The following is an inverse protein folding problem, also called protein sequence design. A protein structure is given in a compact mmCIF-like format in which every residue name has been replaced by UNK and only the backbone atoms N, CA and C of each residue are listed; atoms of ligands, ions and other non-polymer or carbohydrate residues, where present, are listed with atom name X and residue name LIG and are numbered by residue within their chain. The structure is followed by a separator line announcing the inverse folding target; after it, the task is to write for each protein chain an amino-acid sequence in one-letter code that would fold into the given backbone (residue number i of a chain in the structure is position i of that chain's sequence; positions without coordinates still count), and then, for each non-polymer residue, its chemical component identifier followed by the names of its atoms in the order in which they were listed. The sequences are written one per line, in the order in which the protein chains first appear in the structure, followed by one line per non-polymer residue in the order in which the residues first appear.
data_IF_583707964081
#
_entry.id   IF_583707964081
#
_cell.length_a   1.000
_cell.length_b   1.000
_cell.length_c   1.000
_cell.angle_alpha   90.00
_cell.angle_beta   90.00
_cell.angle_gamma   90.00
#
_symmetry.space_group_name_H-M   'P 1'
#
loop_
_entity.id
_entity.type
_entity.pdbx_description
1 polymer ?
#
# COMPACT_ATOMS: atom_id res chain seq x y z
N UNK A 1 -10.82 -33.70 -54.58
CA UNK A 1 -12.54 -33.70 -54.79
C UNK A 1 -12.59 -33.23 -53.98
N UNK A 2 -12.80 -31.56 -53.64
CA UNK A 2 -13.68 -30.67 -52.90
C UNK A 2 -15.12 -30.61 -52.49
N UNK A 3 -15.57 -31.04 -51.84
CA UNK A 3 -17.07 -30.87 -51.62
C UNK A 3 -17.93 -29.33 -51.40
N UNK A 4 -18.79 -29.27 -51.81
CA UNK A 4 -19.44 -27.59 -52.24
C UNK A 4 -20.01 -27.02 -51.41
N UNK A 5 -19.35 -25.56 -50.40
CA UNK A 5 -20.13 -24.94 -49.95
C UNK A 5 -21.97 -25.28 -50.45
N UNK A 6 -22.90 -24.69 -49.73
CA UNK A 6 -23.78 -24.64 -50.04
C UNK A 6 -24.90 -23.54 -49.27
N UNK A 7 -24.54 -22.62 -50.17
CA UNK A 7 -25.14 -20.54 -49.34
C UNK A 7 -27.24 -21.28 -48.81
N UNK A 8 -26.48 -20.87 -48.04
CA UNK A 8 -28.49 -20.43 -47.62
C UNK A 8 -28.93 -19.12 -47.34
N UNK A 9 -29.81 -18.99 -48.20
CA UNK A 9 -30.49 -17.51 -48.41
C UNK A 9 -31.14 -16.89 -47.10
N UNK A 10 -31.26 -15.38 -46.88
CA UNK A 10 -31.68 -14.77 -46.42
C UNK A 10 -33.18 -14.87 -45.74
N UNK A 11 -33.36 -14.84 -44.38
CA UNK A 11 -35.15 -14.39 -44.19
C UNK A 11 -35.12 -13.30 -43.76
N UNK A 12 -36.46 -13.20 -44.19
CA UNK A 12 -37.17 -11.81 -44.17
C UNK A 12 -37.37 -11.34 -42.72
N UNK A 13 -37.26 -10.19 -42.64
CA UNK A 13 -37.61 -9.77 -41.12
C UNK A 13 -39.29 -8.54 -41.43
N UNK A 14 -39.77 -8.95 -40.48
CA UNK A 14 -41.15 -8.15 -40.67
C UNK A 14 -41.01 -6.78 -40.41
N UNK A 15 -41.36 -6.14 -41.00
CA UNK A 15 -41.85 -4.55 -40.46
C UNK A 15 -43.10 -4.18 -39.86
N UNK A 16 -42.93 -4.46 -38.65
CA UNK A 16 -44.13 -3.26 -37.79
C UNK A 16 -43.42 -2.02 -37.20
N UNK A 17 -43.72 -0.94 -37.31
CA UNK A 17 -43.59 0.29 -36.78
C UNK A 17 -45.18 0.51 -36.35
N UNK A 18 -45.17 0.84 -34.68
CA UNK A 18 -45.31 1.34 -33.87
C UNK A 18 -45.50 1.42 -32.33
N UNK A 19 -45.64 1.95 -31.68
CA UNK A 19 -45.33 2.55 -30.11
C UNK A 19 -44.19 1.99 -29.14
N UNK A 20 -43.29 2.76 -29.06
CA UNK A 20 -42.19 3.28 -28.41
C UNK A 20 -42.65 4.55 -27.42
N UNK A 21 -43.41 4.33 -25.98
CA UNK A 21 -43.47 5.99 -25.39
C UNK A 21 -42.12 6.95 -25.18
N UNK A 22 -41.74 8.10 -25.58
CA UNK A 22 -41.18 8.68 -25.11
C UNK A 22 -41.46 9.21 -23.41
N UNK A 23 -40.36 8.94 -22.82
CA UNK A 23 -40.10 9.25 -21.72
C UNK A 23 -39.39 10.52 -21.62
N UNK A 24 -39.50 11.43 -20.82
CA UNK A 24 -38.90 12.58 -20.72
C UNK A 24 -37.39 12.49 -20.28
N UNK A 25 -36.81 13.31 -20.71
CA UNK A 25 -35.25 13.88 -19.90
C UNK A 25 -35.63 14.91 -18.83
N UNK A 26 -34.76 14.67 -17.53
CA UNK A 26 -35.17 15.55 -16.66
C UNK A 26 -33.55 16.70 -16.79
N UNK A 27 -33.61 18.10 -17.49
CA UNK A 27 -32.93 19.27 -16.82
C UNK A 27 -31.74 18.84 -16.25
N UNK A 28 -30.47 19.70 -17.10
CA UNK A 28 -29.07 20.61 -16.69
C UNK A 28 -29.66 21.45 -15.20
N UNK A 29 -28.97 21.11 -14.55
CA UNK A 29 -29.02 22.22 -13.37
C UNK A 29 -27.71 22.84 -13.76
N UNK A 30 -27.37 24.00 -14.31
CA UNK A 30 -26.44 25.15 -13.78
C UNK A 30 -26.33 25.42 -12.35
N UNK A 31 -25.08 25.33 -11.81
CA UNK A 31 -24.64 26.00 -10.71
C UNK A 31 -24.19 27.63 -10.77
N UNK A 32 -24.48 28.46 -9.89
CA UNK A 32 -24.46 29.92 -10.56
C UNK A 32 -23.62 30.18 -10.25
N UNK A 33 -23.25 31.29 -11.10
CA UNK A 33 -21.74 32.58 -11.12
C UNK A 33 -22.20 33.37 -9.85
N UNK A 34 -20.96 33.54 -9.26
CA UNK A 34 -20.65 34.12 -8.48
C UNK A 34 -19.27 35.07 -8.71
N UNK A 35 -19.74 36.36 -8.40
CA UNK A 35 -18.27 36.98 -8.75
C UNK A 35 -17.11 37.32 -7.62
N UNK A 36 -15.83 36.94 -7.74
CA UNK A 36 -14.73 37.54 -7.32
C UNK A 36 -14.29 38.84 -7.24
N UNK A 37 -14.54 39.75 -6.46
CA UNK A 37 -13.41 40.63 -6.04
C UNK A 37 -12.41 40.98 -5.82
N UNK A 38 -11.62 41.47 -5.61
CA UNK A 38 -10.33 41.56 -4.82
C UNK A 38 -9.00 40.96 -5.04
N UNK A 39 -8.67 41.98 -5.71
CA UNK A 39 -7.04 42.48 -5.86
C UNK A 39 -6.33 42.86 -4.45
N UNK A 40 -5.66 41.88 -3.58
CA UNK A 40 -4.97 42.30 -2.74
C UNK A 40 -3.67 41.90 -2.84
N UNK A 41 -2.73 42.74 -2.62
CA UNK A 41 -0.97 43.58 -2.84
C UNK A 41 -0.85 42.75 -1.67
N UNK A 42 0.15 41.63 -2.16
CA UNK A 42 1.04 41.29 -0.54
C UNK A 42 2.28 40.86 -0.88
N UNK A 43 3.26 41.43 -0.81
CA UNK A 43 4.69 41.43 -0.86
C UNK A 43 5.01 40.26 -0.20
N UNK A 44 5.42 39.02 -0.50
CA UNK A 44 6.11 38.05 0.14
C UNK A 44 7.67 38.18 -0.02
N UNK A 45 8.53 38.65 1.29
CA UNK A 45 10.10 38.65 1.73
C UNK A 45 10.38 37.54 1.01
N UNK A 46 11.44 36.81 0.12
CA UNK A 46 12.21 35.85 0.12
C UNK A 46 13.61 36.03 1.03
N UNK A 47 13.41 34.64 2.26
CA UNK A 47 14.32 34.91 3.27
C UNK A 47 15.48 34.69 2.08
N UNK A 48 17.11 34.61 2.44
CA UNK A 48 17.73 34.13 1.72
C UNK A 48 18.67 33.21 2.08
N UNK A 49 18.61 32.13 1.40
CA UNK A 49 20.15 31.16 1.58
C UNK A 49 21.39 31.71 1.47
N UNK A 50 21.78 31.01 3.02
CA UNK A 50 22.60 30.67 3.30
C UNK A 50 23.54 30.35 2.99
N UNK A 51 24.28 30.65 1.42
CA UNK A 51 25.75 30.20 0.19
C UNK A 51 26.85 30.38 1.04
N UNK A 52 27.35 29.61 2.16
CA UNK A 52 28.92 29.58 2.22
C UNK A 52 29.64 29.41 1.46
N UNK A 53 30.30 30.55 0.94
CA UNK A 53 31.57 31.37 0.16
C UNK A 53 32.75 30.53 0.63
N UNK A 54 33.34 29.12 0.28
CA UNK A 54 34.27 28.85 0.65
C UNK A 54 35.69 29.55 -0.21
N UNK A 55 36.18 30.98 0.35
CA UNK A 55 37.14 31.34 0.03
C UNK A 55 38.27 30.76 0.45
N UNK A 56 39.30 29.73 -0.39
CA UNK A 56 40.41 29.38 -0.64
C UNK A 56 41.39 30.25 -0.78
N UNK A 57 42.03 31.02 0.04
CA UNK A 57 43.40 31.74 -0.19
C UNK A 57 44.35 31.47 0.91
N UNK A 58 45.21 31.27 1.26
CA UNK A 58 46.66 31.18 1.80
C UNK A 58 46.87 31.42 3.31
N UNK A 59 47.34 30.81 4.10
CA UNK A 59 48.46 31.26 4.64
C UNK A 59 48.94 30.27 6.18
N UNK A 60 50.06 29.49 6.08
CA UNK A 60 51.21 29.47 6.76
C UNK A 60 50.68 29.79 8.28
N UNK A 61 50.82 29.24 9.47
CA UNK A 61 51.29 29.23 10.60
C UNK A 61 50.71 27.96 11.49
N UNK A 62 51.36 27.61 12.54
CA UNK A 62 51.59 26.52 12.71
C UNK A 62 50.26 25.88 13.82
N UNK A 63 50.06 24.49 13.56
CA UNK A 63 49.07 23.45 14.80
C UNK A 63 50.16 23.81 15.95
N UNK A 64 50.17 24.26 16.59
CA UNK A 64 50.95 24.12 17.74
C UNK A 64 49.87 22.77 18.35
N UNK A 65 50.28 21.44 18.91
CA UNK A 65 49.88 20.63 19.80
C UNK A 65 49.67 21.36 20.82
N UNK A 66 48.27 21.27 21.03
CA UNK A 66 47.61 21.35 22.74
C UNK A 66 47.31 19.88 22.94
N UNK A 67 48.11 19.20 23.58
CA UNK A 67 48.32 18.05 24.49
C UNK A 67 47.33 17.88 25.65
N UNK A 68 46.05 17.66 25.96
CA UNK A 68 46.22 17.46 27.31
C UNK A 68 46.12 15.65 27.45
N UNK A 69 46.93 15.32 28.76
CA UNK A 69 46.83 14.27 29.26
C UNK A 69 45.39 14.16 30.49
N UNK A 70 44.86 13.32 30.33
CA UNK A 70 44.64 12.31 31.57
C UNK A 70 44.50 10.55 31.34
N UNK A 71 45.23 10.14 31.32
CA UNK A 71 45.44 8.70 31.40
C UNK A 71 44.64 8.50 32.88
N UNK A 72 43.73 7.90 32.68
CA UNK A 72 43.07 7.13 34.61
C UNK A 72 42.25 6.29 34.41
N UNK A 73 43.17 5.18 34.08
CA UNK A 73 42.50 3.34 35.01
C UNK A 73 40.92 3.00 34.73
N UNK A 74 40.88 1.56 33.48
CA UNK A 74 41.41 0.82 34.46
C UNK A 74 40.66 -0.21 35.30
N UNK A 75 39.82 -0.88 34.76
CA UNK A 75 38.75 -1.78 35.69
C UNK A 75 37.25 -1.31 35.60
N UNK A 76 36.29 -2.22 34.77
CA UNK A 76 36.04 -3.27 35.02
C UNK A 76 35.55 -3.96 33.58
N UNK A 77 36.10 -5.43 33.72
CA UNK A 77 35.57 -6.34 32.93
C UNK A 77 34.00 -6.08 32.35
N UNK A 78 33.41 -6.36 30.89
CA UNK A 78 32.63 -5.74 30.93
C UNK A 78 31.72 -7.55 31.21
N UNK A 79 30.24 -7.65 31.81
CA UNK A 79 29.66 -8.47 31.44
C UNK A 79 29.67 -9.20 30.34
N UNK A 80 30.16 -10.33 29.74
CA UNK A 80 29.50 -11.07 28.59
C UNK A 80 28.10 -11.46 29.16
N UNK A 81 27.47 -11.19 28.01
CA UNK A 81 25.98 -11.70 28.06
C UNK A 81 24.99 -12.05 29.46
N UNK A 82 24.33 -11.03 29.40
CA UNK A 82 23.05 -11.27 30.18
C UNK A 82 22.68 -9.82 30.56
N UNK A 83 21.58 -9.14 30.45
CA UNK A 83 20.29 -8.35 31.26
C UNK A 83 20.86 -6.96 31.35
N UNK A 84 21.16 -5.92 29.93
CA UNK A 84 21.23 -4.71 30.33
C UNK A 84 19.80 -3.87 30.34
N UNK A 85 19.02 -4.97 30.84
CA UNK A 85 17.33 -4.45 30.95
C UNK A 85 17.10 -4.69 32.60
N UNK A 86 17.84 -4.38 33.49
CA UNK A 86 16.77 -4.92 35.02
C UNK A 86 17.55 -3.96 35.84
N UNK A 87 17.91 -2.90 35.78
CA UNK A 87 18.10 -1.50 36.34
C UNK A 87 18.33 -0.77 36.23
N UNK A 88 17.63 0.21 37.19
CA UNK A 88 16.56 1.58 36.59
C UNK A 88 17.08 2.54 36.79
N UNK A 89 17.29 3.72 36.01
CA UNK A 89 18.62 4.67 36.36
C UNK A 89 18.67 5.37 38.13
N UNK A 90 17.92 5.09 38.58
CA UNK A 90 17.98 4.99 40.06
C UNK A 90 19.24 4.20 40.50
N UNK A 91 19.51 3.09 39.96
CA UNK A 91 20.69 2.12 40.84
C UNK A 91 19.96 0.75 41.47
N UNK A 92 18.23 1.10 41.11
CA UNK A 92 17.46 -0.34 41.55
C UNK A 92 17.22 -1.29 40.70
N UNK A 93 17.46 -2.34 40.94
CA UNK A 93 16.99 -3.28 40.21
C UNK A 93 15.28 -3.70 40.21
N UNK A 94 14.86 -4.19 39.44
CA UNK A 94 13.36 -4.51 39.16
C UNK A 94 13.30 -6.21 39.92
N UNK A 95 11.93 -6.20 40.70
CA UNK A 95 11.72 -7.66 41.20
C UNK A 95 11.37 -8.23 40.04
N UNK A 96 11.58 -9.97 40.10
CA UNK A 96 11.82 -11.14 39.59
C UNK A 96 11.73 -10.80 38.01
N UNK A 97 10.79 -11.23 37.21
CA UNK A 97 11.92 -10.92 35.57
C UNK A 97 11.34 -10.17 35.15
N UNK A 98 10.36 -8.86 35.89
CA UNK A 98 10.30 -7.52 35.13
C UNK A 98 11.66 -6.93 34.97
N UNK A 99 11.73 -5.70 33.87
CA UNK A 99 12.59 -4.80 33.04
C UNK A 99 12.19 -3.81 33.05
N UNK A 100 13.12 -2.48 33.52
CA UNK A 100 13.12 -1.36 33.63
C UNK A 100 13.07 -1.03 32.43
N UNK A 101 12.12 0.33 32.24
CA UNK A 101 11.57 0.60 31.49
C UNK A 101 11.61 2.35 31.78
N UNK A 102 12.44 2.81 31.81
CA UNK A 102 13.31 3.98 32.40
C UNK A 102 13.16 3.82 33.76
N UNK A 103 12.11 4.70 34.33
CA UNK A 103 12.18 4.20 35.99
C UNK A 103 11.05 3.84 35.83
N UNK A 104 10.33 2.84 35.41
CA UNK A 104 9.18 2.18 36.01
C UNK A 104 9.67 0.42 35.85
N UNK A 105 9.16 -0.26 36.67
CA UNK A 105 9.29 -2.12 36.20
C UNK A 105 8.29 -2.65 35.33
N UNK A 106 8.52 -2.88 34.56
CA UNK A 106 7.38 -3.65 33.43
C UNK A 106 7.70 -5.21 33.14
N UNK A 107 6.90 -5.79 33.26
CA UNK A 107 6.78 -7.56 32.68
C UNK A 107 6.72 -7.45 31.44
N UNK A 108 7.51 -7.91 30.60
CA UNK A 108 7.48 -7.86 28.68
C UNK A 108 6.52 -8.95 29.18
N UNK A 109 6.44 -10.16 29.76
CA UNK A 109 5.78 -11.31 29.32
C UNK A 109 4.27 -10.95 29.25
N UNK A 110 3.79 -10.05 29.96
CA UNK A 110 2.51 -9.58 30.39
C UNK A 110 1.57 -8.27 29.53
N UNK A 111 2.85 -7.19 30.00
CA UNK A 111 2.68 -5.66 29.92
C UNK A 111 2.02 -5.65 28.25
N UNK A 112 0.31 -5.05 28.05
CA UNK A 112 0.45 -4.77 27.20
C UNK A 112 1.14 -3.42 26.16
N UNK A 113 1.53 -2.73 27.34
CA UNK A 113 2.56 -1.27 26.63
C UNK A 113 3.97 -1.66 26.57
N UNK A 114 4.33 -2.69 26.68
CA UNK A 114 5.32 -3.02 26.69
C UNK A 114 5.94 -4.61 26.48
N UNK A 115 5.28 -4.81 25.62
CA UNK A 115 5.37 -6.35 25.26
C UNK A 115 5.97 -7.02 24.55
N UNK A 116 6.92 -8.08 25.22
CA UNK A 116 8.57 -8.40 24.84
C UNK A 116 9.50 -7.44 24.77
N UNK A 117 9.25 -6.11 25.31
CA UNK A 117 10.45 -5.24 25.38
C UNK A 117 9.64 -3.84 25.60
N UNK A 118 10.87 -3.07 26.01
CA UNK A 118 10.41 -1.17 26.23
C UNK A 118 9.21 -0.49 25.05
N UNK A 119 8.48 0.05 25.38
CA UNK A 119 7.09 0.76 24.54
C UNK A 119 6.86 -0.15 23.53
N UNK A 120 7.03 -1.17 23.40
CA UNK A 120 6.72 -2.53 22.55
C UNK A 120 4.80 -2.74 22.67
N UNK A 121 4.05 -1.61 22.41
CA UNK A 121 2.37 -1.83 22.85
C UNK A 121 1.64 -2.56 21.67
N UNK A 122 0.88 -3.74 22.46
CA UNK A 122 0.25 -4.20 21.58
C UNK A 122 -0.73 -3.74 20.19
N UNK A 123 -1.02 -3.73 19.76
CA UNK A 123 -2.38 -3.29 19.20
C UNK A 123 -3.96 -3.55 19.99
N UNK A 124 -5.01 -2.49 19.74
CA UNK A 124 -6.10 -2.53 19.97
C UNK A 124 -6.40 -3.80 20.03
N UNK A 125 -7.54 -4.34 21.17
CA UNK A 125 -7.55 -5.79 21.54
C UNK A 125 -6.43 -6.68 21.02
N UNK A 126 -5.14 -6.75 21.46
CA UNK A 126 -4.45 -7.67 21.33
C UNK A 126 -4.19 -7.84 23.34
N UNK A 127 -4.10 -8.81 23.32
CA UNK A 127 -3.29 -9.67 25.15
C UNK A 127 -2.24 -9.56 24.73
N UNK A 128 -0.76 -9.72 25.59
CA UNK A 128 0.17 -9.84 25.88
C UNK A 128 0.52 -11.16 26.63
N UNK A 129 0.84 -11.97 25.79
CA UNK A 129 0.99 -13.53 26.37
C UNK A 129 2.01 -14.13 26.36
N UNK A 130 2.77 -13.92 26.92
CA UNK A 130 4.56 -14.43 27.44
C UNK A 130 5.85 -13.45 26.34
N UNK A 131 5.16 -12.67 26.23
CA UNK A 131 5.78 -11.66 25.51
C UNK A 131 5.25 -11.48 24.01
N UNK A 132 4.60 -11.71 23.79
CA UNK A 132 4.11 -11.94 22.18
C UNK A 132 2.80 -11.23 22.53
N UNK A 133 2.54 -10.48 21.44
CA UNK A 133 1.19 -9.74 21.03
C UNK A 133 0.39 -10.44 20.48
N UNK A 134 -0.56 -11.30 21.27
CA UNK A 134 -2.03 -12.10 20.54
C UNK A 134 -3.27 -11.70 20.78
N UNK A 135 -3.71 -11.94 19.47
CA UNK A 135 -4.95 -11.55 19.60
C UNK A 135 -6.23 -12.93 19.97
N UNK A 136 -7.26 -12.74 21.21
CA UNK A 136 -7.67 -13.72 21.21
C UNK A 136 -8.61 -14.62 20.27
N UNK A 137 -8.63 -15.94 20.63
CA UNK A 137 -9.60 -16.32 19.27
C UNK A 137 -10.63 -15.81 19.58
N UNK A 138 -11.50 -15.30 18.29
CA UNK A 138 -12.53 -15.17 18.09
C UNK A 138 -13.01 -13.27 18.53
N UNK A 139 -11.76 -12.52 18.52
CA UNK A 139 -12.18 -11.18 19.25
C UNK A 139 -12.35 -10.23 17.57
N UNK A 140 -13.54 -9.90 17.65
CA UNK A 140 -13.54 -8.95 16.37
C UNK A 140 -12.92 -7.95 16.44
N UNK A 141 -12.53 -7.00 17.62
CA UNK A 141 -11.83 -5.92 17.58
C UNK A 141 -10.82 -6.17 16.71
N UNK A 142 -9.99 -7.10 17.35
CA UNK A 142 -8.82 -7.97 16.57
C UNK A 142 -8.66 -8.15 15.20
N UNK A 143 -9.90 -8.44 14.68
CA UNK A 143 -10.47 -7.93 13.02
C UNK A 143 -10.93 -6.63 12.97
N UNK A 144 -9.60 -5.85 12.53
CA UNK A 144 -9.78 -4.15 12.26
C UNK A 144 -10.57 -4.61 11.08
N UNK A 145 -11.70 -3.68 10.65
CA UNK A 145 -12.39 -3.44 9.73
C UNK A 145 -11.82 -3.46 8.60
N UNK A 146 -11.62 -3.71 7.05
CA UNK A 146 -12.53 -5.12 7.12
C UNK A 146 -11.43 -6.27 6.07
N UNK A 147 -10.12 -5.91 6.79
CA UNK A 147 -9.29 -7.14 5.93
C UNK A 147 -8.48 -7.23 7.23
N UNK A 148 -8.37 -8.79 7.68
CA UNK A 148 -7.93 -9.65 8.84
C UNK A 148 -6.33 -9.17 8.70
N UNK A 149 -5.64 -9.54 9.82
CA UNK A 149 -4.27 -9.39 9.92
C UNK A 149 -3.96 -10.44 8.61
N UNK A 150 -3.11 -9.51 7.36
CA UNK A 150 -2.24 -10.67 6.36
C UNK A 150 -1.28 -11.28 7.08
N UNK A 151 -0.53 -11.18 8.00
CA UNK A 151 0.52 -11.94 8.65
C UNK A 151 0.18 -13.59 9.04
N UNK A 152 -1.06 -13.05 9.73
CA UNK A 152 -1.61 -14.23 10.37
C UNK A 152 -3.04 -15.06 10.05
N UNK A 153 -3.39 -14.71 8.65
CA UNK A 153 -4.88 -14.71 8.02
C UNK A 153 -4.96 -16.44 7.80
N UNK A 154 -6.08 -16.96 8.91
CA UNK A 154 -6.21 -18.42 9.36
C UNK A 154 -4.89 -19.07 9.83
N UNK A 155 -3.83 -18.68 10.47
CA UNK A 155 -2.80 -19.02 10.91
C UNK A 155 -1.43 -19.15 9.61
N UNK A 156 -1.99 -18.70 8.49
CA UNK A 156 -0.38 -18.34 7.96
C UNK A 156 -0.72 -16.80 7.30
N UNK A 157 1.19 -16.38 6.42
CA UNK A 157 0.90 -15.00 5.81
C UNK A 157 0.65 -15.02 4.71
N UNK A 158 -0.22 -14.24 4.33
CA UNK A 158 -0.68 -14.09 3.04
C UNK A 158 0.46 -13.31 2.32
N UNK A 159 0.63 -13.51 0.95
CA UNK A 159 1.55 -12.92 0.09
C UNK A 159 1.79 -11.78 -0.59
N UNK A 160 2.27 -11.02 -0.86
CA UNK A 160 2.30 -9.32 -1.39
C UNK A 160 0.74 -9.25 -1.79
N UNK A 161 0.46 -9.95 -2.63
CA UNK A 161 -0.63 -9.97 -3.81
C UNK A 161 -1.60 -10.02 -2.84
N UNK A 162 -1.85 -10.43 -1.88
CA UNK A 162 -3.07 -10.99 -1.43
C UNK A 162 -3.66 -10.47 -0.51
N UNK A 163 -4.52 -10.29 0.04
CA UNK A 163 -5.33 -9.61 1.18
C UNK A 163 -6.29 -10.78 2.17
N UNK A 164 -5.93 -10.71 3.42
CA UNK A 164 -6.57 -11.41 3.94
C UNK A 164 -8.33 -11.29 4.90
N UNK A 165 -9.12 -11.89 4.12
CA UNK A 165 -10.50 -11.98 4.22
C UNK A 165 -10.82 -13.20 5.01
N UNK A 166 -11.89 -12.52 6.00
CA UNK A 166 -11.86 -13.85 7.55
C UNK A 166 -10.93 -14.70 7.29
N UNK A 167 -10.93 -15.81 7.26
CA UNK A 167 -9.40 -16.67 7.50
C UNK A 167 -8.47 -17.15 6.71
N UNK A 168 -8.62 -16.49 5.17
CA UNK A 168 -8.31 -17.17 3.97
C UNK A 168 -7.67 -15.61 3.36
N UNK A 169 -6.50 -16.16 2.89
CA UNK A 169 -5.60 -14.96 1.92
C UNK A 169 -6.65 -15.20 0.73
N UNK A 170 -7.08 -14.02 0.04
CA UNK A 170 -7.37 -13.74 -1.30
C UNK A 170 -6.64 -12.85 -2.05
N UNK A 171 -6.45 -13.09 -3.32
CA UNK A 171 -6.08 -11.92 -4.16
C UNK A 171 -6.79 -10.73 -4.11
N UNK A 172 -5.72 -9.74 -4.10
CA UNK A 172 -6.07 -7.95 -4.23
C UNK A 172 -7.21 -8.35 -5.21
N UNK A 173 -8.46 -6.99 -5.15
CA UNK A 173 -8.91 -6.32 -6.08
C UNK A 173 -8.32 -6.06 -7.66
N UNK A 174 -8.77 -6.76 -8.56
CA UNK A 174 -8.25 -6.59 -9.30
C UNK A 174 -7.74 -8.10 -10.32
N UNK A 175 -7.25 -9.01 -9.07
CA UNK A 175 -6.20 -10.17 -9.47
C UNK A 175 -7.25 -11.09 -9.84
N UNK A 176 -6.72 -12.06 -10.40
CA UNK A 176 -7.17 -13.32 -10.59
C UNK A 176 -6.30 -14.71 -10.12
N UNK A 177 -6.96 -15.52 -8.98
CA UNK A 177 -6.55 -16.91 -8.28
C UNK A 177 -5.90 -17.54 -9.58
N UNK A 178 -4.91 -18.05 -8.89
CA UNK A 178 -4.50 -19.22 -10.23
C UNK A 178 -3.96 -20.36 -9.27
N UNK A 179 -4.37 -20.95 -8.59
CA UNK A 179 -3.72 -21.95 -8.00
C UNK A 179 -3.88 -20.99 -6.63
N UNK A 180 -2.38 -20.80 -6.37
CA UNK A 180 -1.67 -20.23 -4.87
C UNK A 180 -1.41 -18.38 -5.38
N UNK A 181 -1.56 -18.41 -6.86
CA UNK A 181 -0.82 -17.23 -6.93
C UNK A 181 -2.12 -16.42 -7.40
N UNK A 182 -1.75 -15.01 -7.70
CA UNK A 182 -2.62 -14.04 -7.92
C UNK A 182 -2.14 -13.22 -9.36
N UNK A 183 -2.90 -13.32 -10.94
CA UNK A 183 -2.43 -12.96 -11.97
C UNK A 183 -3.44 -11.43 -12.41
N UNK A 184 -2.80 -10.78 -13.04
CA UNK A 184 -3.74 -9.90 -13.51
C UNK A 184 -4.04 -10.40 -14.87
N UNK A 185 -5.43 -10.87 -14.90
CA UNK A 185 -5.32 -11.17 -16.42
C UNK A 185 -5.46 -10.65 -17.94
N UNK A 186 -4.96 -9.17 -17.83
CA UNK A 186 -4.94 -7.99 -18.54
C UNK A 186 -3.90 -7.90 -19.07
N UNK A 187 -3.01 -8.73 -18.26
CA UNK A 187 -0.79 -8.79 -18.63
C UNK A 187 -0.41 -9.97 -18.14
N UNK A 188 -1.00 -10.71 -17.79
CA UNK A 188 -0.61 -11.88 -17.43
C UNK A 188 -0.22 -12.95 -18.88
N UNK A 189 1.49 -13.23 -19.42
CA UNK A 189 1.23 -13.56 -21.04
C UNK A 189 0.76 -14.91 -20.82
N UNK A 190 0.20 -16.00 -19.89
CA UNK A 190 0.53 -17.17 -19.63
C UNK A 190 -1.47 -17.73 -19.19
N UNK A 191 -2.20 -16.18 -18.85
CA UNK A 191 -3.58 -16.61 -18.72
C UNK A 191 -4.42 -15.01 -19.09
N UNK A 192 -3.86 -14.89 -20.19
CA UNK A 192 -4.24 -13.55 -20.85
C UNK A 192 -5.67 -13.82 -21.09
N UNK A 193 -6.54 -13.07 -20.21
CA UNK A 193 -8.04 -12.80 -20.52
C UNK A 193 -8.61 -13.85 -19.80
N UNK A 194 -8.20 -14.76 -19.53
CA UNK A 194 -8.63 -15.86 -19.10
C UNK A 194 -7.55 -16.80 -18.42
N UNK A 195 -8.02 -17.58 -17.68
CA UNK A 195 -6.83 -18.73 -16.98
C UNK A 195 -6.53 -19.50 -18.41
N UNK A 196 -4.98 -19.69 -18.43
CA UNK A 196 -4.26 -20.78 -18.98
C UNK A 196 -4.11 -20.26 -20.52
N UNK A 197 -5.28 -18.83 -20.95
CA UNK A 197 -4.70 -18.66 -22.05
C UNK A 197 -3.81 -17.90 -22.54
N UNK A 198 -2.25 -18.86 -23.10
CA UNK A 198 -1.04 -18.41 -23.25
C UNK A 198 -1.36 -17.53 -24.73
N UNK A 199 0.07 -16.66 -24.41
CA UNK A 199 -0.13 -15.91 -25.44
C UNK A 199 1.25 -15.99 -26.26
N UNK A 200 1.82 -16.25 -27.52
CA UNK A 200 2.72 -16.74 -28.41
C UNK A 200 3.84 -14.96 -28.47
N UNK A 201 2.98 -14.19 -28.29
CA UNK A 201 3.51 -12.84 -28.05
C UNK A 201 3.61 -12.00 -26.90
N UNK A 202 2.27 -10.86 -26.93
CA UNK A 202 2.08 -10.28 -25.42
C UNK A 202 0.81 -10.38 -25.40
N UNK A 203 0.79 -10.14 -23.49
CA UNK A 203 -0.46 -10.01 -23.21
C UNK A 203 -1.29 -8.41 -23.41
N UNK A 204 -2.19 -7.94 -23.73
CA UNK A 204 -2.40 -6.51 -23.94
C UNK A 204 -3.90 -6.28 -23.69
N UNK A 205 -4.43 -5.83 -22.27
CA UNK A 205 -5.71 -5.44 -21.99
C UNK A 205 -6.12 -6.76 -22.13
N UNK A 206 -5.63 -8.28 -21.97
CA UNK A 206 -6.42 -9.77 -21.90
C UNK A 206 -6.66 -9.89 -22.99
N UNK A 207 -6.20 -9.72 -24.13
CA UNK A 207 -5.53 -10.16 -25.86
C UNK A 207 -4.67 -10.15 -25.64
N UNK A 208 -4.44 -11.68 -26.57
CA UNK A 208 -3.05 -11.26 -27.51
C UNK A 208 -2.78 -11.05 -28.44
N UNK A 209 -2.01 -10.00 -28.22
CA UNK A 209 -1.26 -8.77 -29.07
C UNK A 209 0.22 -9.46 -30.03
N UNK A 210 0.29 -8.94 -31.25
CA UNK A 210 1.49 -9.03 -31.74
C UNK A 210 2.84 -8.16 -30.60
N UNK A 211 2.23 -6.94 -30.42
CA UNK A 211 3.14 -6.05 -30.02
C UNK A 211 1.84 -4.88 -28.68
N UNK A 212 2.80 -4.32 -27.69
CA UNK A 212 2.32 -3.25 -27.22
C UNK A 212 1.86 -2.22 -28.27
N UNK A 213 0.67 -1.60 -27.56
CA UNK A 213 0.05 -0.33 -28.65
C UNK A 213 -0.57 0.38 -27.19
N UNK A 214 -1.01 1.90 -27.93
CA UNK A 214 -1.73 2.39 -26.97
C UNK A 214 -1.19 3.36 -25.83
N UNK A 215 0.16 3.24 -25.60
CA UNK A 215 0.62 4.20 -24.28
C UNK A 215 1.74 2.69 -23.54
N UNK A 216 0.66 1.51 -23.60
CA UNK A 216 1.17 0.55 -22.97
C UNK A 216 2.47 0.30 -22.77
N UNK A 217 3.18 -0.05 -22.11
CA UNK A 217 4.73 -0.72 -21.41
C UNK A 217 4.92 -1.75 -21.83
N UNK A 218 5.81 -2.21 -22.77
CA UNK A 218 6.32 -4.11 -22.59
C UNK A 218 7.28 -4.17 -21.41
N UNK A 219 6.36 -5.39 -20.54
CA UNK A 219 7.51 -5.79 -19.42
C UNK A 219 6.82 -7.32 -19.77
N UNK A 220 8.56 -7.90 -20.24
CA UNK A 220 8.53 -9.18 -20.02
C UNK A 220 7.04 -10.43 -20.52
N UNK A 221 7.01 -9.36 -21.37
CA UNK A 221 5.44 -10.28 -22.49
C UNK A 221 4.61 -10.23 -22.27
N UNK A 222 4.52 -8.99 -20.75
CA UNK A 222 3.14 -8.00 -20.52
C UNK A 222 3.24 -6.60 -21.66
N UNK A 223 1.57 -6.51 -21.63
CA UNK A 223 2.11 -4.80 -21.86
C UNK A 223 0.71 -4.41 -20.78
N UNK A 224 1.67 -3.53 -20.02
CA UNK A 224 1.32 -3.29 -18.77
C UNK A 224 0.69 -1.66 -19.23
N UNK A 225 -0.10 -1.21 -18.26
CA UNK A 225 -0.02 0.39 -17.57
C UNK A 225 0.38 0.63 -16.67
N UNK A 226 1.62 1.31 -16.42
CA UNK A 226 2.21 1.73 -15.43
C UNK A 226 1.43 2.66 -14.77
N UNK A 227 0.45 3.66 -15.18
CA UNK A 227 -0.15 4.04 -14.74
C UNK A 227 -1.11 3.43 -13.63
N UNK A 228 -1.53 2.52 -13.39
CA UNK A 228 -2.74 2.03 -12.87
C UNK A 228 -2.40 0.35 -12.64
N UNK A 229 -1.36 -0.04 -13.37
CA UNK A 229 -0.94 -1.78 -13.18
C UNK A 229 -0.73 -1.82 -11.27
N UNK A 230 -0.92 -2.20 -10.65
CA UNK A 230 -0.66 -2.98 -9.14
C UNK A 230 0.55 -3.18 -8.93
N UNK A 231 0.63 -4.20 -10.01
CA UNK A 231 2.07 -4.96 -10.31
C UNK A 231 3.38 -4.41 -10.64
N UNK A 232 3.03 -3.35 -11.84
CA UNK A 232 3.66 -2.69 -12.50
C UNK A 232 3.85 -0.84 -12.49
N UNK A 233 3.78 -0.35 -10.95
CA UNK A 233 3.17 0.68 -10.73
C UNK A 233 4.32 1.75 -11.19
N UNK A 234 4.63 2.65 -11.95
CA UNK A 234 5.48 3.37 -12.24
C UNK A 234 6.50 3.06 -13.35
N UNK A 235 7.47 1.22 -12.78
CA UNK A 235 7.81 0.73 -13.41
C UNK A 235 7.89 -0.52 -13.80
N UNK A 236 8.14 -1.66 -14.67
CA UNK A 236 8.20 -2.51 -14.66
C UNK A 236 8.29 -3.59 -13.44
N UNK A 237 7.56 -4.27 -13.06
CA UNK A 237 8.02 -5.02 -11.91
C UNK A 237 7.96 -4.27 -10.10
N UNK A 238 7.72 -3.07 -10.33
CA UNK A 238 7.55 -2.62 -9.18
C UNK A 238 5.90 -2.71 -8.85
N UNK A 239 5.77 -4.00 -7.88
CA UNK A 239 4.35 -3.82 -6.95
C UNK A 239 4.38 -2.76 -5.98
N UNK A 240 2.88 -2.26 -6.10
CA UNK A 240 2.57 -1.78 -4.79
C UNK A 240 2.69 -2.67 -3.13
N UNK A 241 2.44 -2.28 -2.36
CA UNK A 241 2.23 -3.17 -0.81
C UNK A 241 0.48 -3.33 -1.36
N UNK A 242 0.38 -4.58 -0.23
CA UNK A 242 -0.92 -5.08 -0.11
C UNK A 242 -2.30 -4.35 -0.37
N UNK A 243 -2.19 -3.17 0.82
CA UNK A 243 -2.86 -2.33 0.72
C UNK A 243 -2.79 -1.07 0.35
N UNK A 244 -2.39 -1.29 -0.65
CA UNK A 244 -2.08 -0.26 -2.19
C UNK A 244 -2.46 -0.23 -3.42
N UNK A 245 -2.68 0.59 -3.94
CA UNK A 245 -3.31 0.84 -5.46
C UNK A 245 -2.92 1.51 -6.50
N UNK A 246 -2.04 1.46 -7.55
CA UNK A 246 -1.57 2.04 -8.36
C UNK A 246 -2.49 3.27 -8.63
N UNK A 247 -1.86 4.59 -8.84
CA UNK A 247 -2.45 5.80 -8.96
C UNK A 247 -1.69 6.64 -9.72
N UNK A 248 -1.62 6.91 -11.26
CA UNK A 248 -0.84 8.09 -11.67
C UNK A 248 0.83 7.33 -11.70
N UNK A 249 1.08 6.17 -11.35
CA UNK A 249 2.06 5.29 -11.23
C UNK A 249 3.19 5.33 -10.34
N UNK A 250 1.85 5.50 -8.69
CA UNK A 250 2.42 6.24 -7.75
C UNK A 250 1.60 5.09 -7.05
N UNK A 251 2.13 3.79 -5.83
CA UNK A 251 1.64 3.61 -4.69
C UNK A 251 0.58 4.36 -3.98
N UNK A 252 -0.65 3.97 -3.66
CA UNK A 252 -1.40 4.90 -2.87
C UNK A 252 -2.06 4.00 -2.37
N UNK A 253 -2.20 4.10 -0.63
CA UNK A 253 -2.85 3.31 0.42
C UNK A 253 -4.37 3.38 -0.11
N UNK A 254 -4.66 2.93 0.00
CA UNK A 254 -6.80 2.26 0.16
C UNK A 254 -7.13 1.40 0.95
N UNK A 255 -8.99 1.59 1.52
CA UNK A 255 -9.64 1.02 2.07
C UNK A 255 -10.71 0.69 1.35
N UNK A 256 -11.49 -0.50 1.29
CA UNK A 256 -12.54 -0.92 1.12
C UNK A 256 -13.34 -0.56 1.86
N UNK A 257 -14.39 0.22 0.65
CA UNK A 257 -15.46 1.19 1.21
C UNK A 257 -17.53 0.24 1.22
N UNK A 258 -17.64 0.20 1.84
CA UNK A 258 -19.26 0.07 1.46
C UNK A 258 -20.13 0.94 0.76
N UNK A 259 -19.69 1.82 0.64
CA UNK A 259 -20.27 3.60 -0.14
C UNK A 259 -19.19 4.62 -0.27
N UNK A 260 -19.58 5.42 -1.48
CA UNK A 260 -18.07 6.57 -1.44
C UNK A 260 -18.68 7.60 0.18
N UNK A 261 -19.67 7.60 0.66
CA UNK A 261 -19.90 8.43 1.66
C UNK A 261 -18.61 7.94 3.35
N UNK A 262 -18.52 6.82 2.78
CA UNK A 262 -17.93 6.11 4.21
C UNK A 262 -16.05 6.79 3.93
N UNK A 263 -15.81 7.18 2.74
CA UNK A 263 -14.13 7.75 2.25
C UNK A 263 -14.13 9.44 3.30
N UNK A 264 -12.78 9.16 4.20
CA UNK A 264 -12.59 10.36 4.98
C UNK A 264 -11.72 10.19 5.52
N UNK A 265 -10.64 11.53 5.84
CA UNK A 265 -9.52 11.60 6.55
C UNK A 265 -8.41 11.31 5.36
N UNK A 266 -7.62 10.37 5.73
CA UNK A 266 -6.37 9.79 4.60
C UNK A 266 -6.69 9.41 3.41
N UNK A 267 -7.63 8.50 3.20
CA UNK A 267 -8.19 8.44 2.00
C UNK A 267 -9.45 8.89 1.76
N UNK A 268 -9.36 10.16 1.17
CA UNK A 268 -10.95 10.77 0.80
C UNK A 268 -11.66 10.53 -0.41
N UNK A 269 -10.57 9.86 -1.11
CA UNK A 269 -11.00 9.88 -2.86
C UNK A 269 -12.09 8.49 -2.86
N UNK A 270 -13.14 8.45 -2.94
CA UNK A 270 -13.54 7.32 -3.58
C UNK A 270 -13.70 7.19 -4.89
N UNK A 271 -13.10 5.38 -5.10
CA UNK A 271 -13.02 4.71 -6.04
C UNK A 271 -14.27 3.53 -6.65
N UNK A 272 -14.39 3.53 -8.20
CA UNK A 272 -14.65 1.98 -8.53
C UNK A 272 -13.34 1.36 -8.81
N UNK A 273 -13.34 0.29 -8.25
CA UNK A 273 -12.42 -0.20 -8.24
C UNK A 273 -12.29 -1.80 -8.59
N UNK A 274 -12.00 -2.26 -9.56
CA UNK A 274 -12.65 -3.78 -10.21
C UNK A 274 -14.70 -3.99 -9.79
N UNK A 275 -14.74 -4.69 -9.27
CA UNK A 275 -16.12 -5.20 -8.57
C UNK A 275 -16.04 -4.24 -7.25
N UNK A 276 -15.48 -3.19 -6.66
CA UNK A 276 -15.63 -3.05 -5.47
C UNK A 276 -15.65 -1.43 -5.70
N UNK A 277 -16.02 -0.65 -4.15
CA UNK A 277 -16.05 0.66 -4.04
C UNK A 277 -14.86 0.98 -3.07
N UNK A 278 -13.62 1.54 -3.07
CA UNK A 278 -12.71 1.49 -2.48
C UNK A 278 -12.74 3.30 -1.74
N UNK A 279 -11.56 3.11 -1.02
CA UNK A 279 -11.69 4.99 -0.68
C UNK A 279 -9.69 5.11 -0.66
N UNK A 280 -9.36 6.00 -1.28
CA UNK A 280 -7.94 6.37 -1.94
C UNK A 280 -7.14 7.45 -1.43
N UNK A 281 -6.10 7.08 -1.04
CA UNK A 281 -4.77 8.08 -0.54
C UNK A 281 -4.87 9.22 -1.69
N UNK A 282 -5.27 10.84 -1.86
CA UNK A 282 -5.15 11.94 -2.45
C UNK A 282 -6.22 11.85 -3.24
N UNK A 283 -6.02 12.28 -4.98
CA UNK A 283 -6.56 12.57 -5.75
C UNK A 283 -7.65 12.00 -6.94
N UNK A 284 -6.71 10.74 -6.97
CA UNK A 284 -6.36 9.57 -7.95
C UNK A 284 -7.19 8.60 -7.73
N UNK A 285 -8.14 7.73 -9.15
CA UNK A 285 -8.76 6.72 -8.78
C UNK A 285 -7.34 5.55 -10.17
N UNK A 286 -7.37 4.25 -9.30
CA UNK A 286 -6.92 3.38 -10.40
C UNK A 286 -6.90 3.34 -12.17
#
# INVERSE_FOLDING_TARGET
MPEVCKHRTPRNWPRDVRDVPRADSPSARRPPVVPAVGAGTGVALQRPVRASLCFALFGLYGCSALVSPDVGRLGDAGPTGADAATVRPDGGACPGTAIACGAACVDPASDVAHCGGCDHACAPAESCVSGICLCPAGDPACAAPPLGNPDRCGGRSCRSDQVCRGDTCVCRPGLTAVGDRCVDLASDPDNCGMVGNACPEVCAGGVCAPRCSGGLRGCEGACVDLSSDPLHCGECGRSCARDQVCVEGRCRDYGPATSCDACRGDTPTCCDYATSTICVSGDGCP
#
